data_IF_328701342176
#
_entry.id   IF_328701342176
#
_cell.length_a   1.000
_cell.length_b   1.000
_cell.length_c   1.000
_cell.angle_alpha   90.00
_cell.angle_beta   90.00
_cell.angle_gamma   90.00
#
_symmetry.space_group_name_H-M   'P 1'
#
loop_
_entity.id
_entity.type
_entity.pdbx_description
1 polymer ?
#
# COMPACT_ATOMS: atom_id res chain seq x y z
N UNK A 1 -13.02 -21.86 -5.30
CA UNK A 1 -14.04 -21.03 -5.32
C UNK A 1 -12.80 -19.33 -4.81
N UNK A 2 -13.13 -18.44 -5.99
CA UNK A 2 -12.11 -17.40 -5.73
C UNK A 2 -12.89 -16.74 -4.47
N UNK A 3 -12.16 -16.53 -3.55
CA UNK A 3 -12.41 -15.77 -2.12
C UNK A 3 -12.37 -14.30 -2.23
N UNK A 4 -13.81 -14.58 -1.90
CA UNK A 4 -15.08 -12.83 -1.96
C UNK A 4 -14.28 -12.15 -0.34
N UNK A 5 -13.47 -12.33 -0.40
CA UNK A 5 -13.07 -11.52 0.81
C UNK A 5 -12.65 -10.01 0.81
N UNK A 6 -12.21 -9.46 -0.48
CA UNK A 6 -12.85 -7.98 -0.95
C UNK A 6 -13.81 -7.66 -1.35
N UNK A 7 -14.89 -8.18 -1.19
CA UNK A 7 -16.41 -7.75 -2.01
C UNK A 7 -16.80 -6.76 -0.82
N UNK A 8 -16.41 -5.68 -0.51
CA UNK A 8 -16.99 -4.52 0.64
C UNK A 8 -15.63 -3.87 1.75
N UNK A 9 -14.74 -4.92 1.40
CA UNK A 9 -13.65 -3.83 1.86
C UNK A 9 -13.15 -2.63 2.00
N UNK A 10 -12.84 -1.44 2.59
CA UNK A 10 -12.48 -0.15 1.95
C UNK A 10 -11.12 0.23 2.50
N UNK A 11 -10.38 0.78 1.81
CA UNK A 11 -8.78 0.94 1.56
C UNK A 11 -9.11 2.42 1.96
N UNK A 12 -8.03 3.16 2.97
CA UNK A 12 -7.92 4.50 3.08
C UNK A 12 -6.45 4.88 3.30
N UNK A 13 -6.13 5.89 2.87
CA UNK A 13 -4.12 6.34 2.81
C UNK A 13 -4.72 7.74 2.44
N UNK A 14 -3.63 8.74 3.46
CA UNK A 14 -3.64 9.90 3.34
C UNK A 14 -3.63 11.32 2.45
N UNK A 15 -4.48 11.24 1.87
CA UNK A 15 -4.52 12.79 0.80
C UNK A 15 -6.18 13.28 0.63
N UNK A 16 -7.07 12.28 0.38
CA UNK A 16 -8.02 12.55 0.01
C UNK A 16 -9.11 11.94 0.87
N UNK A 17 -9.08 11.02 1.81
CA UNK A 17 -10.87 10.43 2.51
C UNK A 17 -11.47 9.83 1.86
N UNK A 18 -10.98 9.56 0.56
CA UNK A 18 -11.51 8.83 -0.50
C UNK A 18 -11.40 7.14 -0.50
N UNK A 19 -12.39 6.33 -0.22
CA UNK A 19 -12.46 4.92 0.21
C UNK A 19 -12.52 4.75 -1.30
N UNK A 20 -11.33 3.84 -1.06
CA UNK A 20 -11.25 3.26 -2.67
C UNK A 20 -11.74 2.45 -2.67
N UNK A 21 -12.62 2.23 -3.49
CA UNK A 21 -14.02 0.86 -3.52
C UNK A 21 -14.34 0.85 -5.07
N UNK A 22 -14.68 -0.30 -5.69
CA UNK A 22 -13.96 -1.83 -5.33
C UNK A 22 -12.23 -1.97 -4.97
N UNK A 23 -12.18 -2.42 -4.32
CA UNK A 23 -10.65 -3.71 -4.12
C UNK A 23 -11.09 -4.60 -5.24
N UNK A 24 -9.65 -4.84 -5.60
CA UNK A 24 -9.22 -6.15 -6.37
C UNK A 24 -8.53 -7.32 -6.05
N UNK A 25 -7.71 -6.11 -5.19
CA UNK A 25 -6.36 -7.05 -4.42
C UNK A 25 -5.81 -6.57 -3.15
N UNK A 26 -5.69 -6.87 -2.18
CA UNK A 26 -4.46 -6.47 -0.95
C UNK A 26 -3.99 -7.28 -0.99
N UNK A 27 -2.28 -7.38 -0.74
CA UNK A 27 -1.26 -7.87 0.18
C UNK A 27 -0.42 -7.44 0.71
N UNK A 28 -0.96 -7.64 2.03
CA UNK A 28 -0.06 -7.42 3.46
C UNK A 28 0.91 -8.32 3.49
N UNK A 29 2.12 -8.13 3.32
CA UNK A 29 3.60 -8.52 4.06
C UNK A 29 4.29 -8.01 4.97
N UNK A 30 4.52 -8.80 6.17
CA UNK A 30 5.78 -8.64 6.75
C UNK A 30 7.14 -9.39 6.51
N UNK A 31 7.87 -8.63 5.95
CA UNK A 31 9.29 -9.66 5.63
C UNK A 31 10.01 -8.66 6.56
N UNK A 32 11.39 -9.70 6.63
CA UNK A 32 12.54 -8.89 6.96
C UNK A 32 13.02 -7.79 6.17
N UNK A 33 13.38 -6.59 7.14
CA UNK A 33 13.30 -5.42 6.22
C UNK A 33 14.30 -5.20 5.69
N UNK A 34 14.44 -4.94 4.11
CA UNK A 34 14.82 -4.85 2.71
C UNK A 34 15.96 -4.02 2.80
N UNK A 35 17.34 -4.46 2.75
CA UNK A 35 18.33 -3.50 3.05
C UNK A 35 18.24 -2.26 1.97
N UNK A 36 17.71 -1.18 1.50
CA UNK A 36 17.46 -0.19 0.80
C UNK A 36 18.59 0.49 0.81
N UNK A 37 19.82 0.66 0.15
CA UNK A 37 20.91 1.71 0.20
C UNK A 37 20.94 2.65 -1.43
N UNK A 38 19.26 2.87 -2.00
CA UNK A 38 19.69 3.45 -3.23
C UNK A 38 19.18 5.60 -2.48
N UNK A 39 19.93 6.34 -2.08
CA UNK A 39 19.97 7.89 -2.21
C UNK A 39 20.73 7.89 -0.87
N UNK A 40 21.35 7.53 -0.19
CA UNK A 40 21.93 8.03 0.94
C UNK A 40 23.59 8.64 1.17
N UNK A 41 23.75 9.78 0.98
CA UNK A 41 24.82 10.42 0.78
C UNK A 41 25.62 10.69 2.17
N UNK A 42 24.90 9.88 3.41
CA UNK A 42 25.39 10.17 5.09
C UNK A 42 26.97 9.06 5.13
N UNK A 43 27.65 9.48 5.38
CA UNK A 43 29.35 8.73 6.05
C UNK A 43 28.66 8.02 7.22
N UNK A 44 27.73 7.89 8.16
CA UNK A 44 27.11 7.18 9.18
C UNK A 44 25.91 6.20 8.38
N UNK A 45 25.49 5.40 8.54
CA UNK A 45 24.07 4.90 7.89
C UNK A 45 23.46 4.06 9.23
N UNK A 46 22.50 4.91 9.95
CA UNK A 46 22.07 4.07 10.99
C UNK A 46 21.31 2.85 10.58
N UNK A 47 21.32 1.92 10.57
CA UNK A 47 20.61 0.78 10.51
C UNK A 47 19.62 0.25 11.09
N UNK A 48 18.29 0.23 11.09
CA UNK A 48 17.41 -0.57 12.14
C UNK A 48 17.34 -1.84 11.39
N UNK A 49 18.81 -2.93 11.66
CA UNK A 49 18.57 -4.54 11.54
C UNK A 49 17.29 -4.99 12.59
N UNK A 50 16.62 -6.07 12.03
CA UNK A 50 15.60 -6.90 13.26
C UNK A 50 14.39 -6.53 13.53
N UNK A 51 13.76 -5.65 12.77
CA UNK A 51 11.84 -5.27 12.86
C UNK A 51 11.95 -5.49 11.21
N UNK A 52 10.62 -6.59 11.53
CA UNK A 52 9.87 -6.75 10.38
C UNK A 52 9.31 -5.43 9.27
N UNK A 53 9.39 -5.27 8.34
CA UNK A 53 8.91 -3.77 7.49
C UNK A 53 7.41 -4.42 7.07
N UNK A 54 6.79 -4.05 7.75
CA UNK A 54 5.02 -3.85 7.07
C UNK A 54 4.83 -3.30 5.55
N UNK A 55 4.80 -4.59 4.24
CA UNK A 55 4.24 -3.76 3.06
C UNK A 55 3.07 -4.00 2.92
N UNK A 56 2.47 -3.23 2.08
CA UNK A 56 1.22 -3.41 1.38
C UNK A 56 1.31 -3.07 0.24
N UNK A 57 0.36 -3.94 -0.69
CA UNK A 57 -0.05 -3.65 -2.27
C UNK A 57 -1.27 -3.66 -2.61
N UNK A 58 -1.61 -3.01 -3.11
CA UNK A 58 -3.65 -2.61 -3.08
C UNK A 58 -3.16 -2.58 -4.59
N UNK A 59 -4.54 -3.16 -5.17
CA UNK A 59 -5.28 -3.05 -6.29
C UNK A 59 -6.59 -2.47 -6.50
N UNK A 60 -6.89 -1.38 -7.04
CA UNK A 60 -8.13 -0.53 -6.80
C UNK A 60 -8.81 -0.98 -7.99
N UNK A 61 -10.15 -0.24 -8.12
CA UNK A 61 -10.46 0.11 -9.28
C UNK A 61 -10.81 2.04 -9.29
N UNK A 62 -10.54 2.59 -10.81
CA UNK A 62 -10.58 3.92 -10.92
C UNK A 62 -9.07 4.01 -10.32
N UNK A 63 -8.62 5.57 -10.82
CA UNK A 63 -7.53 6.17 -10.47
C UNK A 63 -7.58 6.79 -9.02
N UNK A 64 -5.89 6.59 -8.58
CA UNK A 64 -5.61 7.14 -7.50
C UNK A 64 -4.64 8.34 -7.88
N UNK A 65 -4.96 9.42 -7.23
CA UNK A 65 -3.74 10.76 -7.43
C UNK A 65 -3.29 11.35 -6.04
N UNK A 66 -2.28 10.20 -5.63
CA UNK A 66 -1.42 10.40 -4.63
C UNK A 66 -0.24 10.11 -5.28
N UNK A 67 0.59 11.16 -4.90
CA UNK A 67 1.94 11.18 -5.71
C UNK A 67 2.89 9.76 -4.88
N UNK A 68 3.48 9.44 -5.56
CA UNK A 68 4.95 8.42 -4.77
C UNK A 68 5.77 9.79 -4.06
N UNK A 69 5.67 9.28 -2.66
CA UNK A 69 6.77 10.05 -1.43
C UNK A 69 5.42 10.78 -0.65
N UNK A 70 4.24 10.60 -1.04
CA UNK A 70 3.26 10.74 -0.34
C UNK A 70 3.11 9.66 1.27
N UNK A 71 2.92 10.46 2.35
CA UNK A 71 3.13 10.08 3.70
C UNK A 71 1.59 9.92 4.39
N UNK A 72 1.92 8.82 5.43
CA UNK A 72 0.27 8.44 6.37
C UNK A 72 0.21 7.17 6.80
N UNK A 73 -0.54 7.07 6.81
CA UNK A 73 -1.64 5.60 7.54
C UNK A 73 -2.31 5.21 5.76
N UNK A 74 -1.34 3.91 5.54
CA UNK A 74 -2.31 3.09 4.81
C UNK A 74 -2.90 1.93 5.00
N UNK A 75 -4.77 1.91 5.47
CA UNK A 75 -5.43 1.03 5.80
C UNK A 75 -6.30 0.41 5.12
N UNK A 76 -6.31 -0.68 5.29
CA UNK A 76 -7.63 -1.85 4.51
C UNK A 76 -8.51 -2.14 5.98
N UNK A 77 -9.45 -1.61 5.89
CA UNK A 77 -10.76 -2.57 6.81
C UNK A 77 -11.49 -3.39 6.01
N UNK A 78 -11.52 -4.87 6.37
CA UNK A 78 -11.91 -6.00 6.13
C UNK A 78 -13.50 -6.37 6.29
N UNK A 79 -14.27 -6.82 5.75
CA UNK A 79 -16.05 -6.80 6.07
C UNK A 79 -15.92 -7.51 7.01
N UNK A 80 -15.02 -8.38 7.80
CA UNK A 80 -15.53 -9.29 9.25
C UNK A 80 -14.55 -7.94 10.04
N UNK A 81 -14.49 -6.63 10.11
CA UNK A 81 -13.98 -5.70 10.77
C UNK A 81 -12.80 -5.79 11.10
N UNK A 82 -12.23 -7.05 10.70
CA UNK A 82 -10.27 -6.55 11.00
C UNK A 82 -10.05 -5.55 9.85
N UNK A 83 -8.78 -5.55 10.62
CA UNK A 83 -7.60 -4.27 9.27
C UNK A 83 -6.10 -4.65 9.34
N UNK A 84 -5.93 -4.67 8.25
CA UNK A 84 -4.17 -4.53 8.39
C UNK A 84 -3.78 -3.08 7.76
N UNK A 85 -2.98 -2.38 8.54
CA UNK A 85 -2.46 -1.28 8.90
C UNK A 85 -0.68 -1.09 8.85
N UNK A 86 -0.56 0.15 7.33
CA UNK A 86 1.11 0.25 7.50
C UNK A 86 1.10 1.74 8.42
N UNK A 87 1.62 2.20 9.40
CA UNK A 87 1.93 3.71 9.89
C UNK A 87 3.00 3.30 10.49
N UNK A 88 3.62 4.85 10.06
CA UNK A 88 3.67 5.24 9.10
C UNK A 88 4.31 4.89 7.86
N UNK A 89 3.08 5.10 7.01
CA UNK A 89 3.65 4.61 5.30
C UNK A 89 3.54 5.25 4.56
N UNK A 90 4.88 5.16 3.33
CA UNK A 90 4.95 5.82 2.04
C UNK A 90 4.42 5.16 1.26
N UNK A 91 3.32 5.71 0.24
CA UNK A 91 3.71 5.34 -1.65
C UNK A 91 4.53 5.50 -2.09
N UNK A 92 5.23 4.24 -2.85
CA UNK A 92 6.18 3.70 -3.19
C UNK A 92 6.58 3.46 -4.60
N UNK A 93 5.05 2.96 -4.57
CA UNK A 93 4.57 3.11 -6.54
C UNK A 93 3.09 3.09 -6.38
N UNK A 94 2.85 4.13 -7.39
CA UNK A 94 1.57 4.07 -8.15
C UNK A 94 1.53 3.61 -9.57
N UNK A 95 0.33 3.13 -10.02
CA UNK A 95 0.54 2.39 -11.72
C UNK A 95 -0.61 2.04 -12.04
N UNK A 96 -1.12 2.87 -12.90
CA UNK A 96 -2.68 2.46 -13.28
C UNK A 96 -2.06 2.05 -15.07
N UNK A 97 -3.24 0.82 -15.01
CA UNK A 97 -3.18 0.20 -16.39
C UNK A 97 -4.31 0.18 -16.74
N UNK A 98 -5.22 0.24 -17.93
CA UNK A 98 -6.46 -0.36 -18.32
C UNK A 98 -6.72 -1.72 -18.60
N UNK A 99 -7.49 -2.17 -17.79
CA UNK A 99 -8.32 -3.73 -18.03
C UNK A 99 -8.63 -3.87 -19.26
N UNK A 100 -8.73 -4.89 -20.02
CA UNK A 100 -9.06 -5.28 -21.28
C UNK A 100 -10.76 -5.22 -21.16
N UNK A 101 -11.47 -4.96 -19.93
CA UNK A 101 -12.63 -5.00 -19.73
C UNK A 101 -13.00 -3.39 -19.92
N UNK A 102 -12.08 -2.21 -20.00
CA UNK A 102 -12.26 -1.14 -20.05
C UNK A 102 -11.93 -0.30 -18.65
N UNK A 103 -12.34 -1.17 -18.15
CA UNK A 103 -11.70 -0.80 -16.43
C UNK A 103 -10.35 -0.60 -15.80
N UNK A 104 -10.67 0.75 -15.48
CA UNK A 104 -8.98 1.27 -14.64
C UNK A 104 -8.28 0.89 -13.55
N UNK A 105 -7.33 0.08 -13.63
CA UNK A 105 -6.71 -0.72 -12.22
C UNK A 105 -5.97 0.34 -11.96
N UNK A 106 -5.55 0.68 -10.36
CA UNK A 106 -4.49 1.12 -9.78
C UNK A 106 -4.07 0.29 -8.93
N UNK A 107 -2.42 0.31 -9.03
CA UNK A 107 -1.73 -0.75 -7.75
C UNK A 107 -0.84 -0.06 -7.63
N UNK A 108 -1.52 0.21 -5.74
CA UNK A 108 -0.51 1.28 -4.73
C UNK A 108 0.49 0.45 -4.27
N UNK A 109 1.38 0.63 -3.98
CA UNK A 109 2.80 -0.22 -3.02
C UNK A 109 3.11 1.10 -2.01
N UNK A 110 2.76 0.17 -0.90
CA UNK A 110 3.28 1.21 0.75
C UNK A 110 4.29 0.71 1.11
N UNK A 111 4.75 1.32 2.01
CA UNK A 111 6.04 0.73 2.80
C UNK A 111 6.35 1.65 3.92
N UNK A 112 6.90 1.15 5.16
CA UNK A 112 7.02 1.74 6.64
C UNK A 112 8.02 2.89 5.76
N UNK A 113 7.80 4.10 6.86
CA UNK A 113 8.45 5.09 7.22
C UNK A 113 9.70 4.68 8.26
N UNK A 114 11.01 4.96 8.00
CA UNK A 114 12.33 4.37 8.50
C UNK A 114 12.24 4.94 9.86
#
# INVERSE_FOLDING_TARGET
MADNGFNGSVFTFPTTGTKLNPLRSVNHAIVAAKVDVSGSTSATKLYRTGLPDPTMSITIVGTNASAIGTTGEAKVVWQDATNDTVDPAVLVSNSAAGSQDGEILSTLEFAPLG
#
